data_IF_823941268905
#
_entry.id   IF_823941268905
#
_cell.length_a   1.000
_cell.length_b   1.000
_cell.length_c   1.000
_cell.angle_alpha   90.00
_cell.angle_beta   90.00
_cell.angle_gamma   90.00
#
_symmetry.space_group_name_H-M   'P 1'
#
loop_
_entity.id
_entity.type
_entity.pdbx_description
1 polymer ?
#
# COMPACT_ATOMS: atom_id res chain seq x y z
N UNK A 1 -2.61 -5.91 -11.19
CA UNK A 1 -3.68 -5.22 -10.27
C UNK A 1 -4.45 -6.19 -9.64
N UNK A 2 -4.46 -7.56 -9.57
CA UNK A 2 -5.33 -8.28 -9.30
C UNK A 2 -4.25 -8.66 -7.90
N UNK A 3 -3.07 -9.03 -7.92
CA UNK A 3 -2.01 -9.08 -7.02
C UNK A 3 -2.41 -8.15 -6.05
N UNK A 4 -1.87 -7.15 -6.58
CA UNK A 4 -2.42 -5.28 -5.29
C UNK A 4 -3.69 -5.99 -4.43
N UNK A 5 -4.90 -5.83 -5.39
CA UNK A 5 -6.36 -6.04 -4.42
C UNK A 5 -6.02 -7.12 -3.71
N UNK A 6 -5.75 -8.25 -3.96
CA UNK A 6 -5.60 -9.54 -3.13
C UNK A 6 -4.81 -9.39 -1.96
N UNK A 7 -4.30 -8.27 -2.38
CA UNK A 7 -2.84 -7.98 -1.39
C UNK A 7 -3.74 -6.63 -0.10
N UNK A 8 -4.57 -6.36 -0.57
CA UNK A 8 -4.94 -4.39 0.48
C UNK A 8 -6.20 -5.27 0.64
N UNK A 9 -6.93 -6.97 0.08
CA UNK A 9 -8.19 -7.09 0.70
C UNK A 9 -8.34 -8.33 1.09
N UNK A 10 -8.93 -8.51 1.83
CA UNK A 10 -9.93 -10.04 2.36
C UNK A 10 -10.84 -9.93 1.51
N UNK A 11 -11.27 -10.72 -0.06
CA UNK A 11 -12.17 -11.01 -0.69
C UNK A 11 -12.71 -12.09 -0.27
N UNK A 12 -13.89 -12.41 -0.86
CA UNK A 12 -14.92 -13.66 -0.02
C UNK A 12 -14.99 -14.30 -1.61
N UNK A 13 -15.76 -15.50 -1.74
CA UNK A 13 -16.17 -16.37 -2.89
C UNK A 13 -16.34 -15.80 -4.38
N UNK A 14 -16.77 -14.51 -4.06
CA UNK A 14 -17.09 -13.82 -5.29
C UNK A 14 -16.36 -12.88 -5.89
N UNK A 15 -15.24 -12.75 -5.12
CA UNK A 15 -14.42 -11.61 -5.34
C UNK A 15 -15.27 -9.95 -4.72
N UNK A 16 -15.81 -10.24 -3.78
CA UNK A 16 -15.99 -8.92 -3.72
C UNK A 16 -15.15 -9.11 -2.16
N UNK A 17 -15.06 -7.30 -1.79
CA UNK A 17 -14.36 -7.12 -0.35
C UNK A 17 -15.15 -7.42 0.73
N UNK A 18 -14.72 -8.33 1.50
CA UNK A 18 -14.91 -8.69 2.69
C UNK A 18 -14.40 -7.37 3.96
N UNK A 19 -13.39 -7.64 3.65
CA UNK A 19 -12.22 -6.79 4.74
C UNK A 19 -10.95 -6.31 4.22
N UNK A 20 -10.44 -4.92 4.82
CA UNK A 20 -9.27 -4.72 4.33
C UNK A 20 -8.21 -5.59 5.50
N UNK A 21 -7.64 -6.32 4.50
CA UNK A 21 -6.30 -7.03 5.03
C UNK A 21 -4.87 -6.45 5.79
N UNK A 22 -5.68 -5.63 6.94
CA UNK A 22 -5.25 -5.38 8.20
C UNK A 22 -5.91 -5.87 9.59
N UNK A 23 -5.46 -5.65 10.68
CA UNK A 23 -5.96 -6.03 11.83
C UNK A 23 -6.91 -5.70 12.47
N UNK A 24 -6.83 -4.02 11.87
CA UNK A 24 -8.02 -2.97 12.48
C UNK A 24 -9.02 -3.57 11.67
N UNK A 25 -10.10 -3.94 12.35
CA UNK A 25 -11.68 -3.58 12.12
C UNK A 25 -12.58 -2.45 11.65
N UNK A 26 -11.67 -2.05 10.39
CA UNK A 26 -11.96 -0.55 9.39
C UNK A 26 -12.97 -1.24 8.04
N UNK A 27 -14.12 -0.25 7.96
CA UNK A 27 -14.92 -0.67 6.68
C UNK A 27 -14.34 -0.23 5.63
N UNK A 28 -14.06 -1.51 4.73
CA UNK A 28 -13.42 -1.14 3.23
C UNK A 28 -13.87 -0.55 2.22
N UNK A 29 -13.58 0.05 1.35
CA UNK A 29 -14.13 1.34 0.20
C UNK A 29 -15.13 0.29 -0.43
N UNK A 30 -16.39 0.84 -0.16
CA UNK A 30 -17.37 0.88 -2.06
C UNK A 30 -16.93 -0.22 -2.63
N UNK A 31 -15.98 0.67 -3.67
CA UNK A 31 -15.59 0.24 -4.48
C UNK A 31 -13.88 0.70 -5.07
N UNK A 32 -13.18 -0.41 -4.92
CA UNK A 32 -11.33 -0.58 -5.26
C UNK A 32 -11.32 -0.62 -7.02
N UNK A 33 -10.64 0.09 -8.00
CA UNK A 33 -10.80 0.06 -9.29
C UNK A 33 -9.21 0.17 -9.18
N UNK A 34 -8.58 -1.15 -9.91
CA UNK A 34 -6.80 -0.56 -10.09
C UNK A 34 -7.06 -0.88 -11.99
N UNK A 35 -6.30 0.48 -12.49
CA UNK A 35 -6.13 0.45 -13.88
C UNK A 35 -4.63 0.37 -14.37
N UNK A 36 -4.36 -0.81 -15.50
CA UNK A 36 -3.04 -1.00 -16.06
C UNK A 36 -3.22 -0.80 -17.32
N UNK A 37 -2.06 -0.97 -18.24
CA UNK A 37 -2.22 -1.00 -19.91
C UNK A 37 -3.32 -2.09 -19.90
N UNK A 38 -3.33 -3.21 -19.21
CA UNK A 38 -4.19 -4.77 -19.98
C UNK A 38 -5.50 -4.42 -19.30
N UNK A 39 -5.70 -3.31 -18.91
CA UNK A 39 -7.39 -2.92 -18.43
C UNK A 39 -8.04 -2.71 -16.68
N UNK A 40 -8.91 -2.66 -16.49
CA UNK A 40 -9.11 -2.89 -15.46
C UNK A 40 -9.33 -3.76 -14.31
N UNK A 41 -8.96 -3.75 -12.82
CA UNK A 41 -9.95 -4.70 -12.20
C UNK A 41 -10.59 -4.13 -10.95
N UNK A 42 -11.48 -4.30 -10.96
CA UNK A 42 -12.96 -3.46 -10.45
C UNK A 42 -13.22 -4.47 -8.90
N UNK A 43 -13.13 -4.34 -8.33
CA UNK A 43 -13.82 -4.99 -6.82
C UNK A 43 -14.72 -4.53 -6.11
N UNK A 44 -16.00 -4.62 -5.49
CA UNK A 44 -16.81 -4.15 -4.69
C UNK A 44 -16.93 -4.85 -3.50
N UNK A 45 -17.28 -3.80 -2.33
CA UNK A 45 -17.54 -4.29 -0.84
C UNK A 45 -18.82 -5.53 -1.28
N UNK A 46 -18.51 -6.46 0.23
CA UNK A 46 -19.78 -6.92 -0.39
C UNK A 46 -21.35 -7.33 0.09
N UNK A 47 -21.36 -5.98 0.49
CA UNK A 47 -23.01 -5.33 0.90
C UNK A 47 -23.37 -4.75 -0.15
N UNK A 48 -22.58 -4.16 -1.36
CA UNK A 48 -23.25 -3.68 -2.30
C UNK A 48 -24.25 -3.78 -3.06
N UNK A 49 -25.64 -3.44 -3.07
CA UNK A 49 -26.74 -4.10 -4.08
C UNK A 49 -26.01 -4.20 -5.42
N UNK A 50 -26.15 -5.57 -5.89
CA UNK A 50 -26.47 -5.75 -7.30
C UNK A 50 -27.01 -5.09 -8.29
N UNK A 51 -27.68 -4.02 -8.29
CA UNK A 51 -28.36 -2.89 -9.05
C UNK A 51 -26.86 -1.95 -9.10
N UNK A 52 -26.44 -1.65 -7.91
CA UNK A 52 -25.89 -0.24 -7.80
C UNK A 52 -24.36 -1.05 -8.54
N UNK A 53 -23.94 -2.03 -8.68
CA UNK A 53 -22.83 -3.22 -8.66
C UNK A 53 -22.89 -2.79 -10.37
N UNK A 54 -24.08 -3.13 -11.27
CA UNK A 54 -24.24 -3.18 -12.93
C UNK A 54 -24.33 -1.55 -12.74
N UNK A 55 -24.94 -0.61 -12.22
CA UNK A 55 -24.65 0.76 -12.48
C UNK A 55 -23.57 1.53 -12.69
N UNK A 56 -22.50 0.82 -11.52
CA UNK A 56 -21.23 1.37 -11.98
C UNK A 56 -20.31 0.96 -12.94
N UNK A 57 -20.99 -0.32 -13.12
CA UNK A 57 -19.79 -1.36 -14.22
C UNK A 57 -20.11 -0.48 -15.52
N UNK A 58 -21.32 -0.39 -15.94
CA UNK A 58 -21.80 0.25 -16.92
C UNK A 58 -21.38 1.69 -17.12
N UNK A 59 -21.38 2.52 -16.16
CA UNK A 59 -20.46 3.65 -16.06
C UNK A 59 -18.64 3.49 -16.50
N UNK A 60 -18.18 2.10 -15.94
CA UNK A 60 -16.51 2.25 -16.48
C UNK A 60 -16.43 1.76 -17.32
N UNK A 61 -17.29 1.42 -18.46
CA UNK A 61 -17.11 0.57 -20.03
C UNK A 61 -16.03 1.56 -20.29
N UNK A 62 -16.90 2.36 -20.29
CA UNK A 62 -16.20 3.76 -21.79
C UNK A 62 -14.82 4.26 -21.33
N UNK A 63 -15.61 4.73 -19.96
CA UNK A 63 -13.83 5.86 -19.43
C UNK A 63 -14.15 6.03 -18.04
N UNK A 64 -12.91 5.98 -16.99
CA UNK A 64 -12.79 6.12 -16.01
C UNK A 64 -13.81 7.43 -15.23
N UNK A 65 -14.57 7.94 -15.02
CA UNK A 65 -15.03 9.03 -14.79
C UNK A 65 -15.48 8.79 -13.09
N UNK A 66 -14.74 9.71 -12.27
CA UNK A 66 -14.51 9.37 -10.55
C UNK A 66 -15.92 10.46 -10.33
N UNK A 67 -16.20 11.54 -11.20
CA UNK A 67 -17.45 12.38 -10.85
C UNK A 67 -18.90 11.29 -10.83
N UNK A 68 -18.91 10.84 -12.06
CA UNK A 68 -19.77 9.73 -12.63
C UNK A 68 -20.39 8.99 -11.42
N UNK A 69 -18.60 8.35 -11.36
CA UNK A 69 -18.92 7.30 -10.15
C UNK A 69 -19.42 7.69 -8.92
N UNK A 70 -19.21 8.51 -8.18
CA UNK A 70 -19.72 9.17 -6.85
C UNK A 70 -20.92 9.31 -7.08
N UNK A 71 -21.62 9.79 -8.04
CA UNK A 71 -22.98 10.41 -7.90
C UNK A 71 -23.57 9.26 -7.98
N UNK A 72 -23.49 8.15 -8.90
CA UNK A 72 -24.15 6.39 -8.70
C UNK A 72 -23.74 6.45 -7.37
N UNK A 73 -22.57 6.29 -6.52
CA UNK A 73 -22.55 5.33 -5.13
C UNK A 73 -23.63 6.39 -4.26
N UNK A 74 -23.19 7.92 -4.46
CA UNK A 74 -24.35 8.80 -3.50
C UNK A 74 -25.68 8.72 -3.54
N UNK A 75 -26.27 7.74 -4.69
CA UNK A 75 -27.70 7.48 -4.84
C UNK A 75 -27.52 6.26 -3.62
N UNK A 76 -26.84 5.61 -3.33
CA UNK A 76 -26.88 4.43 -2.15
C UNK A 76 -26.13 4.92 -0.60
N UNK A 77 -25.38 5.23 -0.44
CA UNK A 77 -24.49 5.70 0.51
C UNK A 77 -23.98 6.93 0.01
N UNK A 78 -24.00 7.90 1.09
CA UNK A 78 -22.70 9.11 0.89
C UNK A 78 -21.21 8.88 0.84
N UNK A 79 -21.01 9.28 0.01
CA UNK A 79 -18.81 8.97 -0.20
C UNK A 79 -18.45 9.94 0.79
N UNK A 80 -17.84 9.43 1.61
CA UNK A 80 -16.80 9.78 2.77
C UNK A 80 -15.65 9.97 2.25
N UNK A 81 -14.84 9.12 1.52
CA UNK A 81 -13.71 9.33 1.20
C UNK A 81 -13.38 9.02 -0.30
N UNK A 82 -12.27 9.38 -1.03
CA UNK A 82 -11.66 8.82 -1.91
C UNK A 82 -10.12 9.03 -2.51
N UNK A 83 -9.47 8.31 -2.47
CA UNK A 83 -8.26 7.58 -2.64
C UNK A 83 -7.96 7.62 -3.87
N UNK A 84 -6.30 7.97 -4.42
CA UNK A 84 -6.42 7.88 -6.20
C UNK A 84 -5.08 7.98 -5.89
N UNK A 85 -4.03 7.00 -6.55
CA UNK A 85 -2.61 7.03 -6.65
C UNK A 85 -2.02 6.03 -7.41
N UNK A 86 -0.91 7.09 -7.74
CA UNK A 86 0.24 5.54 -8.50
C UNK A 86 0.52 3.92 -8.01
N UNK A 87 0.62 3.04 -8.92
CA UNK A 87 1.04 1.79 -7.67
C UNK A 87 2.41 1.07 -8.85
N UNK A 88 3.45 1.27 -7.78
CA UNK A 88 4.89 0.32 -8.25
C UNK A 88 5.19 -0.90 -7.79
N UNK A 89 5.98 -1.33 -8.42
CA UNK A 89 6.36 -3.02 -7.85
C UNK A 89 8.32 -2.60 -8.20
N UNK A 90 8.73 -3.38 -7.48
CA UNK A 90 10.08 -3.28 -7.38
C UNK A 90 10.63 -3.82 -8.58
N UNK A 91 11.55 -4.28 -9.12
CA UNK A 91 12.16 -4.71 -10.43
C UNK A 91 13.56 -5.17 -10.66
N UNK A 92 14.01 -4.80 -9.68
CA UNK A 92 15.89 -5.22 -9.57
C UNK A 92 16.39 -6.41 -9.20
N UNK A 93 16.71 -7.32 -10.38
CA UNK A 93 17.62 -8.56 -9.81
C UNK A 93 18.89 -8.06 -9.43
N UNK A 94 19.23 -7.04 -10.54
CA UNK A 94 20.62 -6.54 -10.58
C UNK A 94 21.49 -5.32 -9.92
N UNK A 95 20.54 -4.47 -8.97
CA UNK A 95 21.03 -3.20 -8.27
C UNK A 95 21.60 -3.92 -6.98
N UNK A 96 23.02 -3.49 -6.76
CA UNK A 96 23.75 -4.48 -5.63
C UNK A 96 23.29 -3.38 -4.30
N UNK A 97 23.59 -4.41 -3.17
CA UNK A 97 22.62 -3.16 -2.12
C UNK A 97 23.77 -2.46 -1.63
N UNK A 98 23.01 -1.10 -1.60
CA UNK A 98 23.79 -0.19 -0.87
C UNK A 98 24.54 -0.07 0.75
N UNK A 99 25.60 -1.00 0.73
CA UNK A 99 26.23 -0.90 2.04
C UNK A 99 26.16 -0.15 3.37
N UNK A 100 24.67 0.34 3.56
CA UNK A 100 24.31 1.19 4.39
C UNK A 100 24.86 0.50 5.87
N UNK A 101 25.25 1.18 6.88
CA UNK A 101 25.71 0.07 8.10
C UNK A 101 24.31 0.62 8.99
N UNK A 102 24.42 1.80 8.60
CA UNK A 102 22.71 2.22 10.31
C UNK A 102 21.21 1.67 9.64
N UNK A 103 21.25 0.85 8.18
CA UNK A 103 20.15 -0.09 7.98
C UNK A 103 19.95 -1.27 8.89
N UNK A 104 19.30 -1.73 9.61
CA UNK A 104 19.13 -2.86 10.33
C UNK A 104 17.35 -3.55 9.32
N UNK A 105 17.58 -4.60 9.49
CA UNK A 105 16.13 -5.36 9.66
C UNK A 105 15.82 -5.31 10.96
N UNK A 106 14.51 -5.10 10.71
CA UNK A 106 13.81 -4.69 12.44
C UNK A 106 12.83 -6.30 13.10
N UNK A 107 12.78 -6.58 13.88
CA UNK A 107 12.50 -7.91 14.86
C UNK A 107 12.46 -7.92 15.68
N UNK A 108 11.91 -9.13 16.11
CA UNK A 108 11.87 -9.05 17.41
C UNK A 108 13.24 -9.02 19.19
N UNK A 109 14.41 -9.21 18.29
CA UNK A 109 15.50 -8.58 19.28
C UNK A 109 15.89 -7.52 19.35
N UNK A 110 15.86 -6.52 18.16
CA UNK A 110 16.21 -5.07 18.20
C UNK A 110 14.83 -4.00 18.30
N UNK A 111 13.74 -4.96 18.29
CA UNK A 111 12.11 -4.09 18.27
C UNK A 111 12.17 -2.64 19.52
N UNK A 112 12.87 -2.94 20.28
CA UNK A 112 13.17 -1.68 21.59
C UNK A 112 13.81 -0.69 20.68
N UNK A 113 14.13 -0.41 19.32
CA UNK A 113 14.74 0.68 18.85
C UNK A 113 13.49 1.69 18.16
N UNK A 114 12.37 1.05 17.59
CA UNK A 114 11.07 1.54 17.93
C UNK A 114 11.00 2.22 18.53
N UNK A 115 10.54 1.99 19.92
CA UNK A 115 9.90 2.40 21.16
C UNK A 115 9.28 3.60 21.27
N UNK A 116 10.48 4.87 20.98
CA UNK A 116 10.25 6.38 21.05
C UNK A 116 9.28 6.91 19.87
N UNK A 117 9.69 6.26 18.58
CA UNK A 117 9.19 7.19 17.18
C UNK A 117 7.82 6.54 16.50
N UNK A 118 8.14 5.22 16.73
CA UNK A 118 7.01 3.97 16.22
C UNK A 118 6.44 3.14 17.11
N UNK A 119 5.70 3.65 18.28
CA UNK A 119 5.40 2.91 19.40
C UNK A 119 4.36 1.91 18.58
N UNK A 120 3.67 2.03 18.37
CA UNK A 120 2.46 1.50 17.49
C UNK A 120 3.04 0.26 17.44
N UNK A 121 3.54 0.40 15.89
CA UNK A 121 4.73 -0.51 15.30
C UNK A 121 5.66 -1.79 15.86
N UNK A 122 6.23 -0.98 17.31
CA UNK A 122 6.91 -1.54 18.33
C UNK A 122 5.54 -2.76 19.18
N UNK A 123 4.41 -2.39 19.17
CA UNK A 123 3.70 -3.09 20.00
C UNK A 123 3.06 -4.07 18.91
N UNK A 124 2.80 -3.65 17.28
CA UNK A 124 1.80 -4.34 16.64
C UNK A 124 3.56 -5.00 15.73
N UNK A 125 4.58 -5.12 15.83
CA UNK A 125 5.46 -5.69 14.85
C UNK A 125 5.68 -6.95 13.95
N UNK A 126 5.43 -7.70 14.70
CA UNK A 126 4.88 -8.73 14.05
C UNK A 126 3.71 -9.19 12.76
N UNK A 127 2.74 -8.27 13.39
CA UNK A 127 2.23 -7.88 11.69
C UNK A 127 2.45 -7.26 10.77
N UNK A 128 3.57 -7.19 10.96
CA UNK A 128 3.98 -5.59 9.90
C UNK A 128 5.61 -6.37 9.13
N UNK A 129 6.11 -7.52 9.36
CA UNK A 129 7.36 -7.85 9.04
C UNK A 129 7.08 -8.43 7.48
N UNK A 130 8.36 -8.52 6.78
CA UNK A 130 9.42 -8.13 7.26
C UNK A 130 9.44 -6.53 7.37
N UNK A 131 10.54 -6.05 7.94
CA UNK A 131 10.74 -4.30 7.96
C UNK A 131 12.02 -4.00 8.39
N UNK A 132 11.91 -3.07 7.42
CA UNK A 132 13.72 -2.32 7.80
C UNK A 132 13.58 -0.98 7.59
N UNK A 133 14.57 -0.31 8.93
CA UNK A 133 14.47 0.75 9.61
C UNK A 133 16.16 1.02 9.41
N UNK A 134 16.22 2.11 9.43
CA UNK A 134 17.25 3.47 9.47
C UNK A 134 17.70 3.92 11.28
N UNK A 135 18.63 3.55 11.44
CA UNK A 135 18.80 3.93 13.19
C UNK A 135 20.01 5.04 13.19
N UNK A 136 19.61 5.95 13.39
CA UNK A 136 20.17 7.00 14.36
C UNK A 136 19.75 7.29 16.08
N UNK A 137 21.15 7.32 16.49
CA UNK A 137 21.47 7.54 17.86
C UNK A 137 20.52 6.73 19.04
N UNK A 138 20.73 5.77 18.33
CA UNK A 138 20.11 4.41 19.08
C UNK A 138 18.88 4.46 18.89
N UNK A 139 17.95 4.80 17.71
CA UNK A 139 16.58 5.15 17.74
C UNK A 139 16.42 4.67 16.27
N UNK A 140 15.23 4.18 15.85
CA UNK A 140 14.88 4.12 14.69
C UNK A 140 13.79 5.14 14.08
N UNK A 141 14.78 5.87 12.87
CA UNK A 141 14.20 7.43 12.39
C UNK A 141 13.25 7.56 10.97
N UNK A 142 13.84 6.52 10.84
CA UNK A 142 12.78 6.30 9.13
C UNK A 142 13.15 4.64 8.93
N UNK A 143 11.99 4.08 8.77
CA UNK A 143 11.01 2.45 8.84
C UNK A 143 10.06 2.07 7.55
N UNK A 144 10.74 1.02 6.71
CA UNK A 144 9.67 1.08 5.86
C UNK A 144 9.28 -1.13 6.26
N UNK A 145 8.54 -1.32 6.40
CA UNK A 145 7.22 -2.33 7.05
C UNK A 145 6.33 -2.93 5.87
N UNK A 146 5.68 -4.21 6.23
CA UNK A 146 4.55 -4.54 5.48
C UNK A 146 3.00 -3.76 5.82
N UNK A 147 2.87 -3.03 5.12
CA UNK A 147 1.36 -2.92 5.96
C UNK A 147 0.14 -3.52 5.38
N UNK A 148 0.45 -4.57 4.50
CA UNK A 148 -0.29 -5.60 4.41
C UNK A 148 0.30 -6.48 3.29
N UNK A 149 0.06 -7.86 3.86
CA UNK A 149 0.72 -9.08 3.32
C UNK A 149 -0.58 -10.17 2.54
N UNK A 150 -0.10 -10.65 1.55
CA UNK A 150 -0.85 -12.09 1.14
C UNK A 150 0.31 -12.61 0.83
N UNK A 151 -0.36 -14.43 -0.02
CA UNK A 151 0.70 -15.23 -0.51
C UNK A 151 1.24 -14.74 -1.37
N UNK A 152 1.62 -13.79 -2.16
CA UNK A 152 2.21 -13.29 -3.43
C UNK A 152 3.03 -11.87 -3.26
N UNK A 153 2.73 -11.29 -2.52
CA UNK A 153 2.92 -10.13 -2.38
C UNK A 153 2.80 -9.00 -0.97
N UNK A 154 3.61 -8.43 -0.66
CA UNK A 154 3.88 -7.10 0.42
C UNK A 154 3.27 -5.72 0.13
N UNK A 155 2.39 -4.63 0.33
CA UNK A 155 2.53 -3.76 0.53
C UNK A 155 3.45 -2.84 1.57
N UNK A 156 4.03 -1.85 1.17
CA UNK A 156 4.64 -1.10 1.85
C UNK A 156 4.35 -0.06 2.76
N UNK A 157 4.49 0.13 3.94
CA UNK A 157 3.94 1.25 4.81
C UNK A 157 5.47 1.79 5.44
N UNK A 158 5.52 3.71 4.56
CA UNK A 158 6.59 3.85 4.91
C UNK A 158 6.71 5.17 5.70
N UNK A 159 7.83 5.27 6.77
CA UNK A 159 7.51 6.68 7.72
C UNK A 159 8.86 7.01 8.35
N UNK A 160 8.99 8.27 8.18
CA UNK A 160 10.15 8.89 8.56
C UNK A 160 10.37 10.01 9.49
N UNK A 161 10.57 10.04 10.68
CA UNK A 161 10.37 11.37 11.61
C UNK A 161 11.02 12.54 11.23
N UNK A 162 10.07 13.59 11.17
CA UNK A 162 9.67 14.58 10.43
C UNK A 162 11.01 15.64 10.66
N UNK A 163 11.99 15.54 11.77
CA UNK A 163 13.44 16.09 12.24
C UNK A 163 14.65 15.44 10.95
N UNK A 164 14.14 14.15 10.77
CA UNK A 164 15.52 13.28 9.74
C UNK A 164 14.66 13.21 7.97
N UNK A 165 13.79 13.81 8.11
CA UNK A 165 13.51 14.50 6.05
C UNK A 165 13.81 14.50 5.87
N UNK A 166 13.77 14.87 4.22
CA UNK A 166 14.52 15.41 3.32
C UNK A 166 16.08 14.57 3.37
N UNK A 167 16.63 13.91 4.30
CA UNK A 167 18.35 13.56 4.39
C UNK A 167 18.28 12.13 3.20
N UNK A 168 17.31 11.72 2.69
CA UNK A 168 17.64 10.63 1.72
C UNK A 168 17.32 9.05 2.37
N UNK A 169 16.90 9.13 3.37
CA UNK A 169 16.73 7.72 4.53
C UNK A 169 15.54 6.60 4.15
N UNK A 170 14.49 7.69 3.31
CA UNK A 170 13.48 6.83 2.98
C UNK A 170 13.92 5.52 2.02
N UNK A 171 14.46 6.35 0.50
CA UNK A 171 14.85 5.19 -0.33
C UNK A 171 15.85 4.32 0.24
N UNK A 172 16.61 4.41 1.08
CA UNK A 172 17.42 3.59 1.64
C UNK A 172 16.71 2.32 2.58
N UNK A 173 16.02 2.68 3.21
CA UNK A 173 14.87 1.47 4.49
C UNK A 173 13.73 1.12 2.83
N UNK A 174 13.06 1.74 2.30
CA UNK A 174 12.44 0.88 1.16
C UNK A 174 13.47 0.22 0.05
N UNK A 175 14.44 0.37 -0.15
CA UNK A 175 15.29 -0.86 -1.15
C UNK A 175 15.75 -1.88 -0.12
N UNK A 176 15.89 -1.25 1.02
CA UNK A 176 15.88 -2.78 1.96
C UNK A 176 14.74 -3.80 2.66
N UNK A 177 13.95 -3.16 2.65
CA UNK A 177 12.51 -4.11 2.42
C UNK A 177 12.45 -4.58 1.41
N UNK A 178 12.78 -4.24 0.14
CA UNK A 178 11.91 -4.64 -1.07
C UNK A 178 12.36 -5.99 -1.18
N UNK A 179 14.43 -5.73 -0.58
CA UNK A 179 15.03 -6.99 -1.00
C UNK A 179 14.37 -8.05 -0.19
N UNK A 180 13.88 -7.74 1.18
CA UNK A 180 13.85 -9.11 2.36
C UNK A 180 12.78 -9.13 1.81
N UNK A 181 11.19 -8.59 1.30
CA UNK A 181 10.75 -9.24 0.97
C UNK A 181 10.63 -10.08 -0.64
N UNK A 182 11.16 -9.61 -1.35
CA UNK A 182 11.97 -10.17 -2.57
C UNK A 182 12.67 -11.46 -2.50
N UNK A 183 13.37 -12.00 -1.04
CA UNK A 183 13.80 -13.42 -0.57
C UNK A 183 13.00 -14.06 -0.15
N UNK A 184 11.94 -13.50 0.62
CA UNK A 184 10.61 -14.27 0.83
C UNK A 184 10.08 -14.88 0.14
N UNK A 185 10.37 -14.53 -1.40
CA UNK A 185 9.75 -15.03 -2.33
C UNK A 185 8.20 -14.33 -2.70
N UNK A 186 8.30 -13.06 -2.36
CA UNK A 186 7.01 -12.10 -2.48
C UNK A 186 7.15 -11.18 -3.26
N UNK A 187 6.59 -10.63 -3.65
CA UNK A 187 6.53 -9.39 -4.86
C UNK A 187 6.05 -8.06 -4.00
N UNK A 188 7.35 -7.04 -4.04
CA UNK A 188 7.16 -6.16 -3.16
C UNK A 188 6.40 -4.35 -3.89
N UNK A 189 4.89 -4.27 -3.39
CA UNK A 189 4.45 -3.37 -3.96
C UNK A 189 4.39 -2.11 -2.96
N UNK A 190 4.43 -0.94 -3.92
CA UNK A 190 4.06 0.30 -3.33
C UNK A 190 3.46 1.55 -4.29
N UNK A 191 2.19 1.33 -3.10
CA UNK A 191 1.37 2.40 -3.69
C UNK A 191 1.27 4.19 -3.06
N UNK A 192 0.64 4.71 -3.63
CA UNK A 192 0.84 6.30 -2.81
C UNK A 192 -0.12 7.48 -2.98
N UNK A 193 -0.82 7.91 -2.61
CA UNK A 193 -1.78 9.12 -3.17
C UNK A 193 -1.00 9.99 -4.49
N UNK A 194 -1.41 10.42 -5.29
CA UNK A 194 -1.11 11.77 -6.45
C UNK A 194 -0.89 13.00 -5.76
N UNK A 195 -1.28 13.07 -4.67
CA UNK A 195 -0.86 14.62 -3.77
C UNK A 195 0.43 14.18 -3.02
N UNK A 196 0.88 12.84 -2.84
CA UNK A 196 1.78 12.57 -1.74
C UNK A 196 3.19 12.69 -2.70
N UNK A 197 4.04 13.94 -2.69
CA UNK A 197 4.60 14.15 -3.79
C UNK A 197 6.02 13.39 -2.85
N UNK A 198 6.00 13.14 -1.53
CA UNK A 198 7.10 12.83 -1.28
C UNK A 198 7.53 11.06 -1.35
N UNK A 199 6.61 10.08 -1.55
CA UNK A 199 6.35 9.18 -1.77
C UNK A 199 6.54 9.00 -2.87
N UNK A 200 6.28 9.96 -3.91
CA UNK A 200 6.69 9.80 -5.20
C UNK A 200 7.93 9.83 -5.73
N UNK A 201 8.39 10.96 -4.69
CA UNK A 201 9.86 11.11 -4.99
C UNK A 201 10.72 10.22 -4.97
N UNK A 202 9.95 9.25 -3.58
CA UNK A 202 11.16 7.57 -3.48
C UNK A 202 11.19 6.40 -4.24
N UNK A 203 9.79 6.40 -4.97
CA UNK A 203 9.43 5.60 -5.94
C UNK A 203 10.50 6.01 -7.29
N UNK A 204 10.17 7.40 -7.73
CA UNK A 204 11.46 7.53 -8.69
C UNK A 204 12.97 7.58 -8.52
N UNK A 205 13.61 8.12 -7.36
CA UNK A 205 14.61 7.43 -6.91
C UNK A 205 14.97 6.41 -6.97
N UNK A 206 14.09 5.27 -6.46
CA UNK A 206 14.78 3.98 -6.38
C UNK A 206 13.93 3.24 -7.34
N UNK A 207 13.78 4.43 -8.81
CA UNK A 207 13.58 3.78 -10.33
C UNK A 207 12.50 2.73 -10.14
N UNK A 208 11.75 2.85 -9.45
CA UNK A 208 10.02 1.83 -9.39
C UNK A 208 9.17 1.37 -10.30
N UNK A 209 8.94 0.70 -10.73
CA UNK A 209 8.09 0.75 -12.29
C UNK A 209 6.78 0.48 -11.66
N UNK A 210 5.81 1.76 -12.29
CA UNK A 210 4.72 2.10 -12.06
C UNK A 210 3.91 1.03 -13.09
N UNK A 211 3.23 0.51 -12.51
CA UNK A 211 2.61 -0.64 -13.28
C UNK A 211 1.28 -0.23 -13.56
N UNK A 212 0.39 0.51 -12.72
CA UNK A 212 -0.80 0.97 -12.70
C UNK A 212 -1.32 2.57 -11.73
N UNK A 213 -2.72 2.08 -11.73
CA UNK A 213 -2.66 3.23 -10.80
C UNK A 213 -4.47 2.59 -10.04
N UNK A 214 -4.66 2.96 -8.72
CA UNK A 214 -5.75 2.55 -8.48
C UNK A 214 -6.50 3.41 -7.64
N UNK A 215 -7.68 3.70 -7.65
CA UNK A 215 -8.89 4.33 -6.94
C UNK A 215 -9.70 3.45 -5.58
N UNK A 216 -9.84 4.12 -4.84
CA UNK A 216 -11.13 3.63 -4.03
C UNK A 216 -12.02 4.57 -3.72
N UNK A 217 -13.10 4.17 -3.16
CA UNK A 217 -14.43 5.06 -2.81
C UNK A 217 -14.54 4.39 -2.04
N UNK A 218 -14.63 4.58 -0.82
CA UNK A 218 -15.40 5.02 0.65
C UNK A 218 -16.58 5.25 1.10
N UNK A 219 -17.85 5.32 1.51
CA UNK A 219 -18.70 5.24 1.98
C UNK A 219 -18.94 5.19 3.31
N UNK A 220 -20.04 6.00 4.37
CA UNK A 220 -20.30 5.61 5.54
C UNK A 220 -21.45 4.37 6.00
#
# INVERSE_FOLDING_TARGET
MKIQVETLYVLDDRERIAAINEPLDMQPPAVFIGKTKEGLVIRFRRDLPQKLIEEILSCTEASLDVVQLCRVIESYKKVTDIWMGPAYVFRWDDVPPVAEPNILLIGESNRHLLKKNFSILHEELSEHLPAAGYVADGEVVSICCSARISGRAAEASLKTVEAFRGQGLAPLVVQSWCRQVSRQGLIPLYSTSWDNLSSQAVARKLGLHQYGMDLSISTG
#
